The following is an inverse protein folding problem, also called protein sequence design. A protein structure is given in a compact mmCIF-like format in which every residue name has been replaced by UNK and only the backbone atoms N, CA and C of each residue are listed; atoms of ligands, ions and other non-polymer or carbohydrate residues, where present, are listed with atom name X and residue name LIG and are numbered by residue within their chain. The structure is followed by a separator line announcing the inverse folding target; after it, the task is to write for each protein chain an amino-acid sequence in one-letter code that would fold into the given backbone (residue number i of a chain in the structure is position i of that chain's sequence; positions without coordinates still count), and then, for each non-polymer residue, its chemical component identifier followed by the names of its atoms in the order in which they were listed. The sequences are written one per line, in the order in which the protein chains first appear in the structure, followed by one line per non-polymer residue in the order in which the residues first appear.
data_IF_974760156508
#
_entry.id   IF_974760156508
#
_cell.length_a   1.000
_cell.length_b   1.000
_cell.length_c   1.000
_cell.angle_alpha   90.00
_cell.angle_beta   90.00
_cell.angle_gamma   90.00
#
_symmetry.space_group_name_H-M   'P 1'
#
loop_
_entity.id
_entity.type
_entity.pdbx_description
1 polymer ?
#
# COMPACT_ATOMS: atom_id res chain seq x y z
N UNK A 1 -1.66 -11.84 2.59
CA UNK A 1 -0.72 -11.99 0.82
C UNK A 1 -2.06 -12.02 0.03
N UNK A 2 -1.50 -11.01 -1.42
CA UNK A 2 -3.00 -11.13 -2.34
C UNK A 2 -2.52 -12.37 -3.46
N UNK A 3 -3.49 -12.48 -3.57
CA UNK A 3 -3.07 -14.07 -4.42
C UNK A 3 -2.00 -13.93 -5.72
N UNK A 4 -2.10 -12.88 -6.31
CA UNK A 4 -0.93 -12.52 -7.53
C UNK A 4 0.39 -12.55 -6.74
N UNK A 5 0.83 -11.87 -6.12
CA UNK A 5 1.60 -12.18 -5.01
C UNK A 5 2.67 -13.65 -4.68
N UNK A 6 1.14 -14.45 -4.12
CA UNK A 6 1.74 -15.69 -3.96
C UNK A 6 2.16 -16.81 -5.11
N UNK A 7 0.88 -16.30 -6.35
CA UNK A 7 1.24 -16.86 -7.78
C UNK A 7 2.67 -16.35 -8.06
N UNK A 8 3.22 -15.42 -7.92
CA UNK A 8 4.07 -15.07 -8.66
C UNK A 8 5.40 -15.36 -7.67
N UNK A 9 5.72 -15.56 -6.12
CA UNK A 9 6.48 -15.92 -5.32
C UNK A 9 6.39 -17.53 -5.86
N UNK A 10 5.08 -18.38 -5.71
CA UNK A 10 5.70 -19.80 -5.99
C UNK A 10 5.81 -20.27 -7.32
N UNK A 11 5.52 -19.37 -8.41
CA UNK A 11 6.44 -19.46 -10.27
C UNK A 11 7.87 -19.14 -9.60
N UNK A 12 8.60 -18.01 -8.77
CA UNK A 12 9.74 -18.17 -8.79
C UNK A 12 10.34 -19.27 -8.48
N UNK A 13 9.56 -20.00 -7.22
CA UNK A 13 10.11 -20.62 -6.23
C UNK A 13 10.55 -21.94 -6.95
N UNK A 14 9.18 -22.51 -7.93
CA UNK A 14 9.53 -23.68 -9.06
C UNK A 14 10.77 -23.88 -10.26
N UNK A 15 11.64 -22.33 -10.17
CA UNK A 15 12.79 -22.33 -11.11
C UNK A 15 14.12 -21.91 -10.33
N UNK A 16 13.86 -22.17 -9.16
CA UNK A 16 14.80 -22.07 -8.09
C UNK A 16 15.69 -23.20 -7.86
N UNK A 17 16.93 -23.24 -8.18
CA UNK A 17 17.72 -24.09 -7.70
C UNK A 17 17.87 -24.85 -5.87
N UNK A 18 17.46 -26.16 -6.38
CA UNK A 18 17.44 -26.65 -4.83
C UNK A 18 18.97 -26.53 -4.08
N UNK A 19 19.39 -25.95 -4.70
CA UNK A 19 20.98 -25.87 -4.15
C UNK A 19 20.71 -24.97 -3.02
N UNK A 20 19.75 -23.49 -2.95
CA UNK A 20 19.82 -22.36 -2.87
C UNK A 20 18.45 -22.43 -1.73
N UNK A 21 18.45 -22.08 -0.52
CA UNK A 21 16.80 -21.68 0.39
C UNK A 21 16.04 -20.69 0.31
N UNK A 22 17.38 -19.50 -1.08
CA UNK A 22 16.92 -18.31 -1.03
C UNK A 22 15.61 -18.24 -2.43
N UNK A 23 14.54 -17.53 -2.15
CA UNK A 23 13.49 -17.35 -3.38
C UNK A 23 14.22 -16.31 -3.97
N UNK A 24 14.82 -15.33 -3.97
CA UNK A 24 15.48 -14.10 -5.31
C UNK A 24 17.02 -14.88 -5.33
N UNK A 25 17.17 -15.70 -6.51
CA UNK A 25 18.64 -16.36 -6.70
C UNK A 25 18.70 -15.61 -8.67
N UNK A 26 19.95 -15.33 -9.09
CA UNK A 26 20.41 -14.94 -10.65
C UNK A 26 21.39 -16.48 -10.85
N UNK A 27 21.21 -16.69 -11.58
CA UNK A 27 22.56 -17.21 -12.29
C UNK A 27 22.55 -18.90 -10.99
N UNK A 28 21.70 -19.27 -10.31
CA UNK A 28 21.77 -19.66 -9.24
C UNK A 28 22.47 -19.95 -8.02
N UNK A 29 22.79 -18.37 -8.05
CA UNK A 29 23.48 -17.84 -6.82
C UNK A 29 22.13 -16.82 -5.95
N UNK A 30 22.41 -16.67 -4.56
CA UNK A 30 21.58 -15.69 -3.84
C UNK A 30 21.53 -13.97 -4.82
N UNK A 31 20.69 -13.30 -4.42
CA UNK A 31 20.39 -11.92 -5.12
C UNK A 31 21.52 -11.26 -3.87
N UNK A 32 22.62 -10.43 -3.79
CA UNK A 32 23.00 -9.53 -2.70
C UNK A 32 22.86 -8.04 -3.09
N UNK A 33 22.50 -7.34 -4.13
CA UNK A 33 21.80 -6.31 -4.63
C UNK A 33 21.12 -6.18 -5.84
N UNK A 34 20.46 -5.28 -4.82
CA UNK A 34 19.10 -4.68 -6.27
C UNK A 34 19.11 -3.52 -6.67
N UNK A 35 20.21 -2.72 -6.28
CA UNK A 35 19.86 -1.49 -6.88
C UNK A 35 20.11 -1.34 -8.10
N UNK A 36 20.80 -1.81 -8.94
CA UNK A 36 21.09 -2.06 -10.33
C UNK A 36 19.87 -2.56 -11.15
N UNK A 37 19.53 -3.75 -10.94
CA UNK A 37 17.91 -3.83 -11.23
C UNK A 37 17.14 -2.63 -11.03
N UNK A 38 16.82 -2.64 -9.88
CA UNK A 38 16.16 -1.17 -9.75
C UNK A 38 16.47 -0.18 -10.32
N UNK A 39 17.55 0.53 -10.27
CA UNK A 39 17.91 1.38 -11.56
C UNK A 39 17.32 0.92 -12.86
N UNK A 40 17.46 0.17 -13.17
CA UNK A 40 16.88 -0.11 -14.54
C UNK A 40 15.45 0.14 -14.96
N UNK A 41 14.75 -0.73 -13.95
CA UNK A 41 13.53 -0.57 -13.80
C UNK A 41 12.98 0.81 -13.74
N UNK A 42 13.48 1.67 -13.03
CA UNK A 42 13.12 3.08 -12.98
C UNK A 42 12.81 3.67 -14.37
N UNK A 43 14.15 3.16 -14.91
CA UNK A 43 14.67 4.14 -16.24
C UNK A 43 13.33 3.54 -17.24
N UNK A 44 13.19 2.34 -16.93
CA UNK A 44 12.37 1.51 -18.38
C UNK A 44 10.39 2.04 -18.12
N UNK A 45 10.32 2.53 -16.46
CA UNK A 45 9.17 3.10 -16.32
C UNK A 45 9.21 4.50 -16.23
N UNK A 46 10.14 5.27 -16.74
CA UNK A 46 10.06 6.26 -17.19
C UNK A 46 9.92 7.01 -15.14
N UNK A 47 10.57 6.85 -14.78
CA UNK A 47 10.71 7.41 -13.03
C UNK A 47 11.83 8.10 -12.71
N UNK A 48 11.20 9.32 -12.35
CA UNK A 48 12.58 9.74 -12.09
C UNK A 48 12.66 10.31 -10.27
N UNK A 49 14.02 10.39 -9.54
CA UNK A 49 14.17 10.90 -8.42
C UNK A 49 13.38 9.70 -7.47
N UNK A 50 13.23 8.34 -7.56
CA UNK A 50 12.63 7.56 -6.77
C UNK A 50 13.51 6.46 -6.22
N UNK A 51 13.65 6.26 -4.97
CA UNK A 51 14.03 5.42 -4.12
C UNK A 51 13.91 3.82 -3.71
N UNK A 52 14.23 2.82 -3.44
CA UNK A 52 13.65 2.15 -3.23
C UNK A 52 13.01 1.66 -1.61
N UNK A 53 13.57 3.04 -0.90
CA UNK A 53 12.43 2.94 0.19
C UNK A 53 11.44 3.44 0.13
N UNK A 54 11.09 4.27 -1.33
CA UNK A 54 9.83 5.08 -1.48
C UNK A 54 8.32 3.70 -1.49
N UNK A 55 8.87 2.78 -2.36
CA UNK A 55 7.80 1.43 -2.23
C UNK A 55 7.26 1.50 -1.06
N UNK A 56 7.94 1.40 0.18
CA UNK A 56 7.63 0.96 1.46
C UNK A 56 6.55 2.09 1.79
N UNK A 57 7.27 3.61 1.75
CA UNK A 57 5.74 4.19 1.60
C UNK A 57 4.76 4.20 0.84
N UNK A 58 4.85 4.16 -0.61
CA UNK A 58 3.68 3.90 -1.43
C UNK A 58 2.93 2.77 -0.60
N UNK A 59 3.39 1.93 -0.40
CA UNK A 59 2.76 0.50 0.46
C UNK A 59 1.71 1.02 1.39
N UNK A 60 2.32 1.99 2.24
CA UNK A 60 1.74 2.83 3.66
C UNK A 60 0.61 3.56 3.42
N UNK A 61 1.12 4.18 2.18
CA UNK A 61 -0.03 5.52 1.78
C UNK A 61 -0.94 4.39 1.21
N UNK A 62 -1.10 3.51 0.52
CA UNK A 62 -1.78 2.78 -0.05
C UNK A 62 -2.49 1.98 1.18
N UNK A 63 -2.13 1.35 2.28
CA UNK A 63 -2.97 0.76 2.86
C UNK A 63 -3.58 1.79 3.88
N UNK A 64 -3.56 2.78 4.30
CA UNK A 64 -4.22 3.88 4.60
C UNK A 64 -5.36 3.96 3.59
N UNK A 65 -5.15 4.67 2.59
CA UNK A 65 -6.04 5.04 1.51
C UNK A 65 -7.23 3.95 1.43
N UNK A 66 -6.91 2.49 1.19
CA UNK A 66 -7.53 1.06 1.07
C UNK A 66 -8.70 1.04 2.43
N UNK A 67 -8.20 2.35 3.82
CA UNK A 67 -8.93 2.14 4.90
C UNK A 67 -8.65 1.02 5.94
N UNK A 68 -7.48 0.46 5.90
CA UNK A 68 -7.27 -0.29 6.65
C UNK A 68 -6.67 0.04 7.72
N UNK A 69 -6.96 -0.57 9.38
CA UNK A 69 -6.23 0.21 10.58
C UNK A 69 -4.74 0.33 10.55
N UNK A 70 -4.84 1.93 11.14
CA UNK A 70 -3.05 1.92 11.59
C UNK A 70 -2.75 0.27 12.12
N UNK A 71 -2.86 -0.51 12.76
CA UNK A 71 -2.07 -1.44 13.68
C UNK A 71 -2.01 -2.25 12.53
N UNK A 72 -2.84 -3.00 12.04
CA UNK A 72 -2.60 -3.98 10.72
C UNK A 72 -1.56 -3.19 10.09
N UNK A 73 -1.79 -2.24 9.19
CA UNK A 73 -1.16 -1.62 8.46
C UNK A 73 0.67 -1.61 8.82
N UNK A 74 1.05 -1.01 10.08
CA UNK A 74 2.18 -1.02 10.78
C UNK A 74 2.72 -2.76 11.07
N UNK A 75 1.86 -3.77 11.26
CA UNK A 75 2.47 -5.03 11.66
C UNK A 75 2.77 -5.66 10.02
N UNK A 76 1.70 -5.17 8.84
CA UNK A 76 1.78 -5.07 7.29
C UNK A 76 3.13 -4.77 7.09
N UNK A 77 3.66 -3.57 7.23
CA UNK A 77 4.51 -3.04 6.70
C UNK A 77 6.48 -3.07 8.23
N UNK A 78 5.69 -3.63 9.02
CA UNK A 78 6.91 -3.98 10.18
C UNK A 78 7.19 -2.72 10.59
N UNK A 79 6.76 -1.65 11.08
CA UNK A 79 7.09 -0.68 11.79
C UNK A 79 6.83 -0.92 12.77
N UNK A 80 7.72 -0.55 14.08
CA UNK A 80 7.97 -1.12 15.34
C UNK A 80 7.50 0.49 16.57
N UNK A 81 7.07 1.40 16.02
CA UNK A 81 6.93 2.27 16.51
C UNK A 81 5.29 3.67 15.65
N UNK A 82 4.88 4.06 15.73
CA UNK A 82 4.05 5.13 16.01
C UNK A 82 4.51 6.00 14.89
N UNK A 83 5.60 6.39 15.69
CA UNK A 83 6.77 7.74 15.27
C UNK A 83 7.40 7.09 13.80
N UNK A 84 7.53 6.07 13.39
CA UNK A 84 8.10 5.71 12.04
C UNK A 84 7.08 5.97 10.95
N UNK A 85 5.61 5.72 11.76
CA UNK A 85 4.14 5.44 10.70
C UNK A 85 3.94 6.79 10.47
N UNK A 86 3.97 7.53 11.19
CA UNK A 86 4.01 9.12 11.12
C UNK A 86 4.53 9.65 9.90
N UNK A 87 6.14 9.39 10.47
CA UNK A 87 6.75 10.56 9.40
C UNK A 87 6.40 9.76 7.58
N UNK A 88 5.66 8.90 7.54
CA UNK A 88 5.40 7.95 6.29
C UNK A 88 4.05 8.51 5.78
N UNK A 89 3.74 9.14 7.01
CA UNK A 89 1.59 8.95 6.45
C UNK A 89 1.15 10.78 5.93
N UNK A 90 2.03 11.00 5.16
CA UNK A 90 1.74 12.80 4.85
C UNK A 90 0.07 13.06 4.17
N UNK A 91 -0.85 13.34 4.87
CA UNK A 91 -2.24 13.37 4.73
C UNK A 91 -2.53 14.46 4.04
N UNK A 92 -2.80 14.22 2.47
CA UNK A 92 -2.99 15.01 1.93
C UNK A 92 -4.24 15.88 1.46
N UNK A 93 -4.85 16.71 0.80
CA UNK A 93 -6.57 17.48 0.59
C UNK A 93 -6.84 16.04 0.27
N UNK A 94 -6.66 15.95 -0.56
CA UNK A 94 -7.27 14.43 -1.24
C UNK A 94 -8.01 13.82 -0.17
N UNK A 95 -6.95 13.40 0.69
CA UNK A 95 -7.57 12.34 1.61
C UNK A 95 -8.39 12.72 2.42
N UNK A 96 -8.02 14.11 3.24
CA UNK A 96 -9.18 14.64 3.81
C UNK A 96 -10.75 14.67 3.46
N UNK A 97 -10.98 15.31 2.01
CA UNK A 97 -11.89 14.73 1.22
C UNK A 97 -12.66 13.69 1.42
N UNK A 98 -11.78 12.55 1.00
CA UNK A 98 -12.55 11.15 0.95
C UNK A 98 -13.01 11.41 2.68
N UNK A 99 -11.93 11.47 3.48
CA UNK A 99 -12.64 11.54 4.75
C UNK A 99 -14.06 11.86 5.24
N UNK A 100 -14.14 12.91 4.87
CA UNK A 100 -15.32 13.87 4.80
C UNK A 100 -16.58 13.02 4.29
N UNK A 101 -16.46 12.77 2.90
CA UNK A 101 -17.30 12.16 2.31
C UNK A 101 -17.81 10.67 2.91
N UNK A 102 -16.61 10.04 3.12
CA UNK A 102 -17.32 8.81 3.93
C UNK A 102 -17.75 9.48 5.20
N UNK A 103 -17.83 10.45 6.14
CA UNK A 103 -18.25 10.57 7.29
C UNK A 103 -19.89 10.98 6.67
N UNK A 104 -19.73 11.69 5.91
CA UNK A 104 -21.15 12.05 5.23
C UNK A 104 -22.11 10.71 4.83
N UNK A 105 -21.36 9.92 4.31
CA UNK A 105 -22.15 8.42 3.51
C UNK A 105 -22.62 7.64 5.14
N UNK A 106 -21.80 7.37 6.02
CA UNK A 106 -22.02 7.40 7.17
C UNK A 106 -23.73 8.02 7.57
N UNK A 107 -23.16 9.28 7.96
CA UNK A 107 -24.75 10.02 8.89
C UNK A 107 -26.22 9.86 8.19
N UNK A 108 -25.87 9.80 6.42
CA UNK A 108 -26.94 8.88 5.60
C UNK A 108 -27.26 7.95 6.11
N UNK A 109 -26.43 6.39 6.38
CA UNK A 109 -27.06 5.43 6.45
C UNK A 109 -27.11 4.82 7.41
N UNK A 110 -26.97 6.23 8.81
CA UNK A 110 -27.17 5.10 9.89
C UNK A 110 -28.39 6.56 11.07
N UNK A 111 -28.36 7.57 10.43
CA UNK A 111 -29.41 8.50 10.74
C UNK A 111 -31.24 8.40 10.39
N UNK A 112 -31.51 7.58 11.16
CA UNK A 112 -33.54 7.51 10.74
C UNK A 112 -33.80 8.76 10.58
N UNK A 113 -34.43 9.38 9.57
CA UNK A 113 -35.15 10.25 9.29
C UNK A 113 -34.46 11.98 9.51
N UNK A 114 -33.57 12.87 8.39
CA UNK A 114 -33.76 14.08 9.01
C UNK A 114 -33.74 14.48 7.11
N UNK A 115 -34.96 14.68 6.91
CA UNK A 115 -35.64 16.11 6.04
C UNK A 115 -35.32 15.88 4.79
N UNK A 116 -36.50 15.05 4.04
CA UNK A 116 -36.75 15.86 2.57
C UNK A 116 -36.94 17.03 2.00
N UNK A 117 -36.36 17.78 1.81
CA UNK A 117 -35.97 19.20 1.29
C UNK A 117 -37.56 19.54 0.51
N UNK A 118 -38.45 18.84 0.30
CA UNK A 118 -39.71 19.18 -0.39
C UNK A 118 -40.69 19.34 0.23
N UNK A 119 -41.02 19.39 1.52
CA UNK A 119 -42.43 19.72 2.60
C UNK A 119 -42.68 21.28 2.87
N UNK A 120 -42.30 22.04 3.02
CA UNK A 120 -42.43 23.84 2.36
C UNK A 120 -42.58 24.13 1.22
N UNK A 121 -44.12 23.89 0.63
CA UNK A 121 -45.12 24.42 0.37
C UNK A 121 -46.38 23.56 0.31
N UNK A 122 -47.42 24.33 1.36
CA UNK A 122 -48.82 24.55 1.06
C UNK A 122 -48.95 25.32 2.54
#
# INVERSE_FOLDING_TARGET
MTPDIRMTLQRLAKVGSLSTRHVFTFRGKPIQRISRSFCTTLKDAGIVDFRFHDLRHCASTNLRRSGVDTATAMKIVGHKSEKMWKRYNAIEERDLVQAALKVQKYLQENTPGTLDPKTESL
#
